data_IF_584088454405
#
_entry.id   IF_584088454405
#
_cell.length_a   1.000
_cell.length_b   1.000
_cell.length_c   1.000
_cell.angle_alpha   90.00
_cell.angle_beta   90.00
_cell.angle_gamma   90.00
#
_symmetry.space_group_name_H-M   'P 1'
#
loop_
_entity.id
_entity.type
_entity.pdbx_description
1 polymer ?
#
# COMPACT_ATOMS: atom_id res chain seq x y z
N UNK A 1 12.18 5.68 -7.46
CA UNK A 1 11.87 4.84 -6.41
C UNK A 1 12.88 4.14 -6.01
N UNK A 2 13.39 4.30 -5.03
CA UNK A 2 14.41 2.76 -4.42
C UNK A 2 14.19 2.80 -3.44
N UNK A 3 14.02 0.98 -3.07
CA UNK A 3 14.13 0.61 -1.32
C UNK A 3 15.28 -0.81 -1.07
N UNK A 4 15.68 -0.28 -0.17
CA UNK A 4 17.00 -1.36 -0.04
C UNK A 4 17.08 -2.05 1.65
N UNK A 5 16.22 -3.23 1.77
CA UNK A 5 16.12 -4.27 2.52
C UNK A 5 15.64 -3.31 4.18
N UNK A 6 14.38 -2.76 3.55
CA UNK A 6 13.79 -2.10 4.50
C UNK A 6 13.05 -2.82 5.16
N UNK A 7 13.21 -2.55 6.83
CA UNK A 7 12.13 -3.37 7.80
C UNK A 7 11.28 -2.03 8.44
N UNK A 8 10.12 -2.27 8.89
CA UNK A 8 9.45 -2.00 9.98
C UNK A 8 9.18 -2.15 11.31
N UNK A 9 9.57 -1.83 12.25
CA UNK A 9 9.09 -2.31 13.24
C UNK A 9 8.12 -1.28 14.26
N UNK A 10 7.01 -2.10 14.82
CA UNK A 10 6.31 -1.22 15.36
C UNK A 10 6.13 -1.76 17.47
N UNK A 11 6.71 -0.63 18.11
CA UNK A 11 7.31 -1.10 19.47
C UNK A 11 5.70 -1.48 20.38
N UNK A 12 5.93 -2.59 20.99
CA UNK A 12 4.29 -2.63 21.88
C UNK A 12 4.51 -2.41 22.81
N UNK A 13 4.02 -1.29 23.35
CA UNK A 13 4.29 -0.90 25.02
C UNK A 13 3.85 -2.29 26.30
N UNK A 14 4.85 -1.80 26.91
CA UNK A 14 4.83 -3.10 27.80
C UNK A 14 3.52 -3.57 29.20
N UNK A 15 2.59 -3.33 28.78
CA UNK A 15 1.86 -3.63 29.26
C UNK A 15 1.73 -4.88 30.45
N UNK A 16 1.62 -4.26 31.84
CA UNK A 16 2.20 -5.34 33.14
C UNK A 16 1.12 -6.58 32.39
N UNK A 17 0.13 -6.90 31.74
CA UNK A 17 -0.35 -8.88 32.22
C UNK A 17 -0.70 -8.11 30.69
N UNK A 18 -0.64 -9.68 29.90
CA UNK A 18 -1.85 -10.66 29.66
C UNK A 18 -1.73 -11.09 27.97
N UNK A 19 -1.20 -12.28 28.02
CA UNK A 19 -0.91 -13.42 27.12
C UNK A 19 -2.14 -13.35 25.71
N UNK A 20 -3.45 -12.81 26.23
CA UNK A 20 -4.45 -12.34 25.50
C UNK A 20 -4.18 -11.27 24.45
N UNK A 21 -4.05 -10.15 25.17
CA UNK A 21 -3.42 -9.08 24.26
C UNK A 21 -2.50 -9.23 22.95
N UNK A 22 -1.56 -10.17 23.41
CA UNK A 22 -0.74 -10.55 22.64
C UNK A 22 -1.37 -11.46 20.88
N UNK A 23 -2.23 -12.06 21.14
CA UNK A 23 -2.96 -12.58 20.14
C UNK A 23 -4.11 -11.89 19.58
N UNK A 24 -4.63 -11.30 20.13
CA UNK A 24 -5.28 -10.08 19.69
C UNK A 24 -5.10 -8.90 18.59
N UNK A 25 -3.66 -8.67 18.97
CA UNK A 25 -2.99 -7.33 18.19
C UNK A 25 -2.36 -8.09 17.02
N UNK A 26 -1.88 -9.30 17.21
CA UNK A 26 -1.53 -10.45 15.61
C UNK A 26 -2.75 -10.75 14.92
N UNK A 27 -4.12 -10.44 15.33
CA UNK A 27 -5.07 -10.74 14.19
C UNK A 27 -5.58 -9.24 13.65
N UNK A 28 -5.17 -8.21 14.61
CA UNK A 28 -5.75 -6.64 14.15
C UNK A 28 -4.85 -6.13 13.20
N UNK A 29 -3.40 -6.16 13.29
CA UNK A 29 -2.29 -5.57 12.87
C UNK A 29 -1.48 -6.25 11.79
N UNK A 30 -2.11 -7.40 11.54
CA UNK A 30 -0.68 -8.06 11.10
C UNK A 30 0.93 -8.09 11.05
N UNK A 31 1.70 -9.17 10.42
CA UNK A 31 3.15 -8.71 10.52
C UNK A 31 3.60 -9.81 11.86
N UNK A 32 4.96 -10.14 11.59
CA UNK A 32 5.59 -10.74 12.85
C UNK A 32 5.88 -10.61 14.01
N UNK A 33 6.03 -11.42 14.71
CA UNK A 33 5.89 -10.79 16.60
C UNK A 33 7.98 -11.30 16.60
N UNK A 34 8.36 -9.58 16.75
CA UNK A 34 10.12 -9.85 17.33
C UNK A 34 9.76 -9.70 18.80
N UNK A 35 10.35 -10.79 19.82
CA UNK A 35 10.83 -10.42 21.21
C UNK A 35 12.22 -10.58 21.13
N UNK A 36 12.91 -9.49 21.74
CA UNK A 36 13.77 -9.29 21.69
C UNK A 36 14.04 -9.12 24.14
N UNK A 37 15.08 -9.39 24.50
CA UNK A 37 15.23 -9.25 25.74
C UNK A 37 14.89 -7.83 26.39
N UNK A 38 13.38 -7.79 26.44
CA UNK A 38 13.40 -6.18 27.00
C UNK A 38 12.56 -5.38 26.38
N UNK A 39 11.83 -5.66 24.99
CA UNK A 39 11.52 -4.96 24.10
C UNK A 39 10.52 -5.82 23.12
N UNK A 40 9.00 -5.81 23.02
CA UNK A 40 8.14 -6.81 22.16
C UNK A 40 8.00 -5.72 20.87
N UNK A 41 8.11 -6.00 19.55
CA UNK A 41 7.73 -4.75 18.42
C UNK A 41 7.18 -5.97 17.56
N UNK A 42 6.10 -5.53 16.66
CA UNK A 42 5.90 -6.45 15.65
C UNK A 42 6.18 -5.93 14.25
N UNK A 43 6.92 -6.72 13.45
CA UNK A 43 7.13 -6.44 12.31
C UNK A 43 6.34 -5.98 11.38
N UNK A 44 5.81 -5.42 10.67
CA UNK A 44 5.28 -4.84 9.63
C UNK A 44 5.77 -4.88 8.64
N UNK A 45 7.09 -4.77 8.10
CA UNK A 45 7.72 -5.14 6.64
C UNK A 45 8.88 -5.95 7.10
N UNK A 46 9.25 -6.59 6.31
CA UNK A 46 10.62 -7.62 6.59
C UNK A 46 11.05 -7.26 5.02
N UNK A 47 12.54 -6.61 5.33
CA UNK A 47 13.39 -6.85 4.14
C UNK A 47 13.00 -6.65 2.55
N UNK A 48 12.36 -5.84 2.46
CA UNK A 48 11.40 -5.05 1.07
C UNK A 48 13.08 -4.26 0.74
N UNK A 49 12.79 -4.87 -0.80
CA UNK A 49 13.81 -4.15 -1.58
C UNK A 49 12.60 -4.02 -2.81
N UNK A 50 12.86 -2.95 -3.34
CA UNK A 50 12.01 -2.75 -4.54
C UNK A 50 12.78 -1.27 -5.27
N UNK A 51 12.72 -1.50 -6.72
CA UNK A 51 12.90 0.02 -7.54
C UNK A 51 11.77 -0.30 -8.81
N UNK A 52 11.30 1.16 -8.38
CA UNK A 52 10.56 1.78 -9.39
C UNK A 52 10.84 2.84 -10.64
N UNK A 53 10.60 2.46 -11.51
CA UNK A 53 10.97 3.43 -12.77
C UNK A 53 9.94 4.43 -13.26
N UNK A 54 10.19 5.22 -13.92
CA UNK A 54 9.15 6.27 -14.92
C UNK A 54 8.07 4.62 -15.58
N UNK A 55 7.10 5.32 -15.74
CA UNK A 55 6.20 4.60 -16.32
C UNK A 55 5.46 3.52 -15.40
N UNK A 56 6.36 3.31 -14.61
CA UNK A 56 5.48 2.35 -13.96
C UNK A 56 4.44 2.80 -12.82
N UNK A 57 3.39 1.49 -13.27
CA UNK A 57 1.95 1.85 -12.59
C UNK A 57 1.80 0.53 -11.69
N UNK A 58 1.80 0.18 -10.46
CA UNK A 58 2.21 -1.07 -9.35
C UNK A 58 0.76 -1.14 -8.63
N UNK A 59 0.42 -2.21 -9.12
CA UNK A 59 -0.48 -2.93 -7.94
C UNK A 59 -0.03 -3.53 -6.70
N UNK A 60 -0.01 -3.06 -5.45
CA UNK A 60 -0.14 -3.67 -4.32
C UNK A 60 -1.08 -4.66 -4.02
N UNK A 61 -0.54 -5.77 -3.98
CA UNK A 61 -2.05 -6.87 -3.96
C UNK A 61 -1.58 -8.21 -2.72
N UNK A 62 -2.34 -8.51 -2.20
CA UNK A 62 -2.70 -9.15 -0.83
C UNK A 62 -3.37 -9.30 0.30
N UNK A 63 -3.77 -9.61 1.39
CA UNK A 63 -4.74 -10.02 1.90
C UNK A 63 -4.39 -8.96 2.97
N UNK A 64 -5.29 -8.39 4.14
CA UNK A 64 -5.38 -7.65 4.84
C UNK A 64 -4.58 -7.84 5.73
N UNK A 65 -3.75 -7.05 6.60
CA UNK A 65 -2.89 -6.67 6.80
C UNK A 65 -1.68 -7.65 6.52
N UNK A 66 -1.28 -7.78 5.14
CA UNK A 66 0.01 -8.10 4.49
C UNK A 66 1.20 -7.14 4.58
N UNK A 67 0.49 -6.00 4.81
CA UNK A 67 1.71 -4.76 4.70
C UNK A 67 1.56 -3.42 4.00
N UNK A 68 0.50 -3.95 2.98
CA UNK A 68 0.28 -3.09 1.73
C UNK A 68 0.49 -1.43 1.95
N UNK A 69 -1.01 -1.06 2.78
CA UNK A 69 -0.94 0.29 3.35
C UNK A 69 0.39 1.24 4.15
N UNK A 70 1.23 0.27 5.26
CA UNK A 70 2.46 -0.39 5.61
C UNK A 70 3.02 0.70 5.06
N UNK A 71 3.26 -0.02 3.74
CA UNK A 71 4.12 0.18 2.34
C UNK A 71 4.44 1.24 1.88
N UNK A 72 2.88 1.83 1.63
CA UNK A 72 2.32 3.19 0.65
C UNK A 72 2.94 3.96 2.04
N UNK A 73 2.60 3.96 3.12
CA UNK A 73 2.74 5.39 4.39
C UNK A 73 4.76 5.44 4.52
N UNK A 74 5.51 4.10 4.35
CA UNK A 74 6.76 4.37 4.11
C UNK A 74 7.48 4.88 2.51
N UNK A 75 6.78 4.64 1.59
CA UNK A 75 6.69 5.30 0.59
C UNK A 75 6.35 6.94 0.12
N UNK A 76 5.13 6.94 0.74
CA UNK A 76 4.90 8.85 1.29
C UNK A 76 5.79 9.18 2.14
N UNK A 77 6.97 8.85 3.24
CA UNK A 77 7.44 9.40 3.88
C UNK A 77 7.00 9.59 5.34
N UNK A 78 5.29 8.92 5.37
CA UNK A 78 5.48 8.98 6.79
C UNK A 78 5.81 8.24 8.10
N UNK A 79 6.42 6.95 7.32
CA UNK A 79 7.15 5.72 8.84
C UNK A 79 8.59 5.86 7.71
N UNK A 80 9.20 6.55 9.19
CA UNK A 80 10.60 6.41 8.48
C UNK A 80 11.11 4.75 9.18
N UNK A 81 12.31 4.08 8.19
CA UNK A 81 12.48 2.59 8.20
C UNK A 81 13.36 2.33 9.50
N UNK A 82 12.66 1.54 10.11
CA UNK A 82 13.54 0.37 11.12
C UNK A 82 14.78 0.32 11.32
N UNK A 83 14.95 -0.36 9.62
CA UNK A 83 16.43 -1.02 9.03
C UNK A 83 16.09 -0.54 7.44
N UNK A 84 17.41 -0.43 7.05
CA UNK A 84 17.55 -0.43 5.57
C UNK A 84 17.35 1.25 4.61
N UNK A 85 17.24 1.34 3.83
CA UNK A 85 17.64 2.36 3.39
C UNK A 85 16.03 2.58 1.83
N UNK A 86 15.20 3.67 1.96
CA UNK A 86 14.49 4.72 1.15
C UNK A 86 15.28 5.54 0.29
N UNK A 87 14.72 5.95 -1.07
CA UNK A 87 15.64 6.85 -1.83
C UNK A 87 14.29 6.74 -2.66
N UNK A 88 13.32 8.49 -2.68
CA UNK A 88 12.25 8.71 -3.47
C UNK A 88 12.96 10.31 -4.04
N UNK A 89 12.77 10.04 -4.90
CA UNK A 89 13.02 11.66 -6.25
C UNK A 89 11.60 12.02 -6.84
N UNK A 90 11.28 13.56 -6.49
CA UNK A 90 10.29 14.00 -7.23
C UNK A 90 8.74 14.16 -6.31
N UNK A 91 8.08 14.87 -6.36
CA UNK A 91 6.68 15.40 -5.41
C UNK A 91 5.92 14.10 -5.60
N UNK A 92 5.53 13.63 -4.23
CA UNK A 92 4.73 12.48 -4.21
C UNK A 92 3.64 13.50 -3.60
N UNK A 93 2.61 12.61 -4.33
CA UNK A 93 1.04 12.61 -3.50
C UNK A 93 0.76 11.81 -2.76
N UNK A 94 -0.21 11.98 -2.28
CA UNK A 94 -0.61 11.09 -1.06
C UNK A 94 -2.06 11.29 -1.17
N UNK A 95 -2.82 9.78 -1.77
CA UNK A 95 -4.44 9.82 -1.69
C UNK A 95 -4.60 9.23 -0.78
N UNK A 96 -3.58 8.55 0.56
CA UNK A 96 -3.99 7.67 1.87
C UNK A 96 -4.71 8.54 2.75
N UNK A 97 -4.52 9.48 3.19
CA UNK A 97 -5.08 10.03 4.42
C UNK A 97 -5.80 11.38 3.87
N UNK A 98 -6.43 11.82 2.79
CA UNK A 98 -6.64 12.58 1.92
C UNK A 98 -7.68 14.49 3.12
N UNK A 99 -8.39 13.44 4.09
CA UNK A 99 -8.65 14.19 5.15
C UNK A 99 -7.74 15.10 6.09
N UNK A 100 -6.64 14.21 6.44
CA UNK A 100 -5.59 14.76 7.64
C UNK A 100 -4.96 16.40 6.89
N UNK A 101 -4.65 16.81 7.86
CA UNK A 101 -4.28 17.99 8.18
C UNK A 101 -5.43 19.41 7.49
N UNK A 102 -6.39 18.59 7.99
CA UNK A 102 -7.75 20.23 7.90
C UNK A 102 -7.64 20.52 9.06
N UNK A 103 -7.52 21.87 9.17
CA UNK A 103 -7.97 22.42 10.54
C UNK A 103 -9.56 23.02 10.42
N UNK A 104 -10.10 21.95 11.24
CA UNK A 104 -11.95 22.01 11.63
C UNK A 104 -12.27 23.41 11.87
N UNK A 105 -11.48 24.21 12.34
CA UNK A 105 -11.96 25.86 12.92
C UNK A 105 -11.22 26.83 12.02
N UNK A 106 -11.03 26.77 10.93
CA UNK A 106 -11.08 27.26 9.85
C UNK A 106 -12.07 27.10 8.48
N UNK A 107 -12.02 27.76 8.09
CA UNK A 107 -13.04 28.14 6.38
C UNK A 107 -12.54 27.05 5.17
N UNK A 108 -13.20 27.30 4.57
CA UNK A 108 -13.22 25.83 3.21
C UNK A 108 -11.58 26.61 2.67
N UNK A 109 -11.85 28.13 2.05
CA UNK A 109 -11.00 28.69 1.55
C UNK A 109 -9.70 28.92 2.22
N UNK A 110 -9.55 28.90 3.54
CA UNK A 110 -8.61 29.06 4.57
C UNK A 110 -7.86 27.82 4.34
N UNK A 111 -8.23 26.39 4.64
CA UNK A 111 -7.82 25.05 4.31
C UNK A 111 -7.81 24.97 2.88
N UNK A 112 -7.84 25.89 1.83
CA UNK A 112 -7.66 25.50 0.56
C UNK A 112 -6.06 26.26 0.58
N UNK A 113 -6.06 27.08 1.10
CA UNK A 113 -4.43 27.78 1.45
C UNK A 113 -3.54 26.91 1.72
N UNK A 114 -3.82 26.62 3.25
CA UNK A 114 -3.52 26.01 3.97
C UNK A 114 -2.99 24.42 3.20
N UNK A 115 -3.51 23.85 2.89
CA UNK A 115 -3.02 22.69 2.30
C UNK A 115 -2.28 22.81 1.06
N UNK A 116 -2.50 23.64 0.75
CA UNK A 116 -1.85 23.83 -0.86
C UNK A 116 -0.51 24.51 -0.36
N UNK A 117 -0.31 25.23 0.45
CA UNK A 117 1.03 25.44 1.11
C UNK A 117 1.59 23.94 1.43
N UNK A 118 1.28 23.34 2.16
CA UNK A 118 1.73 21.70 2.71
C UNK A 118 1.92 21.08 1.25
N UNK A 119 1.02 21.57 0.50
CA UNK A 119 1.80 20.30 -0.97
C UNK A 119 2.66 20.75 -1.80
N UNK A 120 3.21 22.20 -1.17
CA UNK A 120 4.84 23.05 -1.73
C UNK A 120 4.08 24.00 -2.78
N UNK A 121 2.84 24.15 -3.23
CA UNK A 121 2.24 25.95 -3.67
C UNK A 121 2.70 26.65 -3.39
N UNK A 122 3.25 27.26 -4.07
CA UNK A 122 3.20 29.26 -3.65
C UNK A 122 1.84 29.82 -3.83
N UNK A 123 1.70 30.88 -2.68
CA UNK A 123 0.87 31.58 -2.66
C UNK A 123 0.19 32.06 -4.07
N UNK A 124 0.75 32.58 -5.04
CA UNK A 124 0.67 32.62 -6.19
C UNK A 124 -0.85 31.21 -7.22
N UNK A 125 0.47 30.15 -6.70
CA UNK A 125 0.10 29.23 -7.30
C UNK A 125 -1.82 28.39 -6.57
N UNK A 126 -1.74 29.11 -5.54
CA UNK A 126 -2.93 28.76 -4.43
C UNK A 126 -3.84 29.69 -5.02
N UNK A 127 -3.80 30.85 -5.12
CA UNK A 127 -4.41 32.13 -6.03
C UNK A 127 -4.89 31.53 -6.98
N UNK A 128 -4.40 31.14 -8.06
CA UNK A 128 -5.18 30.73 -9.57
C UNK A 128 -5.91 29.37 -9.70
N UNK A 129 -5.73 28.49 -8.22
CA UNK A 129 -6.32 26.95 -8.06
C UNK A 129 -7.61 27.31 -7.71
N UNK A 130 -7.69 28.43 -6.85
CA UNK A 130 -8.83 28.70 -5.73
C UNK A 130 -10.11 29.02 -6.27
N UNK A 131 -10.88 29.56 -7.17
CA UNK A 131 -11.37 29.14 -8.52
C UNK A 131 -11.68 27.94 -9.21
N UNK A 132 -10.99 27.22 -9.50
CA UNK A 132 -11.06 26.05 -10.09
C UNK A 132 -11.14 24.84 -9.24
N UNK A 133 -10.24 24.90 -7.66
CA UNK A 133 -10.84 24.45 -6.49
C UNK A 133 -12.61 24.64 -6.54
N UNK A 134 -13.07 25.82 -5.79
CA UNK A 134 -14.28 26.09 -5.54
C UNK A 134 -15.40 25.40 -6.75
N UNK A 135 -15.04 25.76 -7.70
CA UNK A 135 -16.08 25.12 -9.15
C UNK A 135 -16.17 23.71 -9.00
N UNK A 136 -14.74 23.31 -8.58
CA UNK A 136 -15.07 21.84 -8.62
C UNK A 136 -15.57 21.04 -7.65
N UNK A 137 -15.55 21.42 -6.39
CA UNK A 137 -15.84 21.06 -5.59
C UNK A 137 -17.96 21.43 -5.43
N UNK A 138 -17.73 22.33 -5.77
CA UNK A 138 -19.77 22.60 -5.97
C UNK A 138 -20.36 22.77 -4.41
N UNK A 139 -19.29 23.75 -3.54
CA UNK A 139 -19.48 23.66 -2.03
C UNK A 139 -20.04 24.95 -2.16
N UNK A 140 -19.90 26.13 -2.56
CA UNK A 140 -20.42 27.40 -2.92
C UNK A 140 -20.29 28.36 -1.63
N UNK A 141 -21.59 28.46 -0.90
CA UNK A 141 -21.17 29.26 0.43
C UNK A 141 -20.33 28.72 1.35
N UNK A 142 -20.71 27.15 1.50
CA UNK A 142 -20.01 26.18 2.29
C UNK A 142 -18.15 26.54 2.63
N UNK A 143 -18.01 26.88 1.29
CA UNK A 143 -16.34 27.36 1.51
C UNK A 143 -16.28 28.29 2.57
N UNK A 144 -16.84 29.33 2.47
CA UNK A 144 -16.74 30.09 3.70
C UNK A 144 -16.83 29.72 5.16
N UNK A 145 -17.58 28.85 5.62
CA UNK A 145 -17.68 28.55 6.71
C UNK A 145 -16.75 27.87 7.28
N UNK A 146 -16.58 27.47 8.58
CA UNK A 146 -15.68 25.85 9.08
C UNK A 146 -16.10 24.89 8.69
N UNK A 147 -15.05 24.31 8.39
CA UNK A 147 -14.82 22.92 8.32
C UNK A 147 -15.70 21.66 8.94
N UNK A 148 -15.84 22.01 10.47
CA UNK A 148 -16.98 21.13 11.41
C UNK A 148 -18.10 21.05 11.11
N UNK A 149 -18.79 22.25 10.27
CA UNK A 149 -20.05 22.40 9.79
C UNK A 149 -20.31 21.40 8.54
N UNK A 150 -19.04 20.53 8.50
CA UNK A 150 -19.61 19.73 6.58
C UNK A 150 -19.78 18.44 6.99
N UNK A 151 -20.22 18.16 6.06
CA UNK A 151 -20.36 16.57 5.58
C UNK A 151 -19.53 15.27 5.57
N UNK A 152 -19.15 14.56 5.97
CA UNK A 152 -17.49 13.43 5.56
C UNK A 152 -17.72 13.85 4.27
N UNK A 153 -18.58 13.71 3.15
CA UNK A 153 -18.50 13.97 1.60
C UNK A 153 -18.19 15.09 1.09
N UNK A 154 -18.22 16.34 2.21
CA UNK A 154 -18.09 17.75 1.12
C UNK A 154 -16.53 17.84 1.60
N UNK A 155 -15.89 17.52 3.35
CA UNK A 155 -14.70 17.15 3.44
C UNK A 155 -13.83 16.46 2.66
N UNK A 156 -14.18 15.30 2.33
CA UNK A 156 -13.82 14.82 1.20
C UNK A 156 -13.61 14.92 -0.31
N UNK A 157 -14.81 16.10 -0.79
CA UNK A 157 -14.56 16.33 -2.37
C UNK A 157 -13.52 17.47 -2.02
N UNK A 158 -13.53 18.31 -1.12
CA UNK A 158 -12.69 19.71 -0.81
C UNK A 158 -10.97 18.66 -0.81
N UNK A 159 -10.92 17.63 0.10
CA UNK A 159 -9.60 17.53 0.20
C UNK A 159 -9.49 16.50 -1.51
N UNK A 160 -10.07 15.98 -2.21
CA UNK A 160 -9.61 15.73 -3.72
C UNK A 160 -9.08 16.75 -4.19
N UNK A 161 -10.56 17.79 -4.60
CA UNK A 161 -10.24 18.97 -4.94
C UNK A 161 -8.58 19.48 -5.13
N UNK A 162 -8.42 19.84 -3.79
CA UNK A 162 -7.17 20.54 -3.44
C UNK A 162 -5.97 19.63 -3.79
N UNK A 163 -5.89 18.41 -3.37
CA UNK A 163 -4.66 17.17 -3.57
C UNK A 163 -4.95 16.86 -5.35
N UNK A 164 -5.53 16.86 -5.80
CA UNK A 164 -5.87 17.20 -7.65
C UNK A 164 -5.07 18.13 -8.22
N UNK A 165 -4.92 19.46 -7.64
CA UNK A 165 -4.48 20.31 -8.70
C UNK A 165 -2.60 20.64 -8.03
N UNK A 166 -2.48 19.41 -7.56
CA UNK A 166 -0.81 19.62 -8.09
C UNK A 166 -0.48 18.66 -8.84
N UNK A 167 0.39 18.99 -9.47
CA UNK A 167 1.20 17.78 -10.79
C UNK A 167 2.10 16.99 -9.58
N UNK A 168 2.05 15.98 -9.53
CA UNK A 168 3.12 15.01 -9.12
C UNK A 168 3.75 14.12 -9.81
N UNK A 169 5.20 13.86 -9.37
CA UNK A 169 5.78 13.21 -10.09
C UNK A 169 5.63 11.73 -9.42
N UNK A 170 4.96 10.81 -8.09
CA UNK A 170 4.49 10.15 -7.90
C UNK A 170 3.30 10.15 -7.30
N UNK A 171 2.00 8.83 -7.12
CA UNK A 171 1.19 9.12 -6.82
C UNK A 171 0.86 7.75 -6.34
N UNK A 172 0.21 8.04 -4.59
CA UNK A 172 0.43 6.57 -3.76
C UNK A 172 -1.20 6.51 -3.45
N UNK A 173 -2.39 5.50 -3.16
CA UNK A 173 -3.45 5.69 -3.42
C UNK A 173 -3.64 3.89 -2.47
N UNK A 174 -4.46 4.13 -1.67
CA UNK A 174 -4.99 2.56 -1.08
C UNK A 174 -6.63 2.35 -1.48
N UNK A 175 -6.85 1.57 -2.17
CA UNK A 175 -8.23 1.56 -2.74
C UNK A 175 -8.85 3.14 -3.93
N UNK A 176 -9.28 2.57 -4.24
CA UNK A 176 -9.69 3.87 -5.20
C UNK A 176 -11.21 4.68 -4.62
N UNK A 177 -10.73 5.66 -4.71
CA UNK A 177 -11.70 6.80 -4.03
C UNK A 177 -12.89 6.71 -4.19
N UNK A 178 -13.65 5.97 -3.88
CA UNK A 178 -15.43 6.16 -3.66
C UNK A 178 -15.95 7.50 -3.04
N UNK A 179 -15.80 8.95 -3.43
CA UNK A 179 -16.33 10.09 -2.85
C UNK A 179 -17.33 10.69 -3.29
N UNK A 180 -18.20 10.77 -2.59
CA UNK A 180 -19.51 11.93 -2.95
C UNK A 180 -21.11 11.09 -3.41
N UNK A 181 -21.69 11.68 -4.10
CA UNK A 181 -22.88 11.24 -4.86
C UNK A 181 -22.43 10.65 -6.19
N UNK A 182 -22.99 10.23 -7.18
CA UNK A 182 -23.06 9.75 -8.37
C UNK A 182 -22.39 10.36 -9.65
N UNK A 183 -22.79 12.08 -9.27
CA UNK A 183 -22.71 12.68 -10.09
C UNK A 183 -20.82 13.45 -10.24
N UNK A 184 -20.71 13.65 -8.53
CA UNK A 184 -19.28 13.68 -8.12
C UNK A 184 -18.35 12.72 -8.33
N UNK A 185 -18.73 11.54 -8.11
CA UNK A 185 -18.32 10.37 -8.85
C UNK A 185 -17.31 10.49 -10.35
N UNK A 186 -18.32 10.38 -11.28
CA UNK A 186 -17.99 10.71 -12.66
C UNK A 186 -16.76 11.50 -13.20
N UNK A 187 -17.40 13.07 -12.28
CA UNK A 187 -16.06 13.89 -12.62
C UNK A 187 -14.68 13.67 -12.12
N UNK A 188 -14.95 13.03 -10.81
CA UNK A 188 -13.80 12.87 -9.98
C UNK A 188 -12.74 11.75 -10.68
N UNK A 189 -13.80 10.79 -11.01
CA UNK A 189 -12.47 9.88 -11.91
C UNK A 189 -11.75 10.43 -13.08
N UNK A 190 -12.81 11.45 -14.26
CA UNK A 190 -12.36 11.65 -15.41
C UNK A 190 -10.93 12.90 -14.40
N UNK A 191 -10.88 13.50 -13.62
CA UNK A 191 -10.13 14.22 -12.44
C UNK A 191 -8.26 13.33 -12.02
N UNK A 192 -9.24 12.20 -12.07
CA UNK A 192 -8.01 11.32 -11.19
C UNK A 192 -7.57 10.75 -12.38
N UNK A 193 -8.43 9.75 -13.55
CA UNK A 193 -7.36 9.60 -14.70
C UNK A 193 -6.35 10.49 -15.04
N UNK A 194 -6.91 11.59 -15.53
CA UNK A 194 -6.22 12.79 -15.83
C UNK A 194 -4.67 13.25 -14.89
N UNK A 195 -4.87 13.13 -13.73
CA UNK A 195 -3.93 13.33 -12.67
C UNK A 195 -2.71 12.13 -12.80
N UNK A 196 -3.58 10.68 -13.04
CA UNK A 196 -2.90 9.67 -12.89
C UNK A 196 -1.89 9.66 -14.39
N UNK A 197 -2.55 10.34 -15.32
CA UNK A 197 -1.90 9.96 -16.77
C UNK A 197 -0.36 11.51 -16.37
N UNK A 198 -0.68 12.29 -15.84
CA UNK A 198 0.57 13.11 -15.12
C UNK A 198 1.73 12.73 -14.32
N UNK A 199 1.34 11.25 -13.96
CA UNK A 199 2.40 11.19 -13.01
C UNK A 199 3.84 10.39 -13.50
N UNK A 200 4.90 10.03 -13.04
CA UNK A 200 5.82 9.21 -13.59
C UNK A 200 6.01 8.21 -13.12
N UNK A 201 5.18 7.79 -12.24
CA UNK A 201 5.00 6.78 -11.12
C UNK A 201 3.74 6.41 -10.18
N UNK A 202 3.17 5.71 -10.39
CA UNK A 202 1.43 5.49 -9.76
C UNK A 202 2.00 3.83 -9.14
N UNK A 203 1.66 4.07 -7.26
CA UNK A 203 1.30 2.66 -6.79
C UNK A 203 0.17 2.93 -6.13
N UNK A 204 -0.67 1.92 -6.17
CA UNK A 204 -2.18 1.12 -5.82
C UNK A 204 -2.07 0.16 -5.10
N UNK A 205 -2.91 0.31 -4.08
CA UNK A 205 -2.99 -0.80 -3.15
C UNK A 205 -4.36 -0.84 -3.56
N UNK A 206 -5.25 -2.68 -3.80
CA UNK A 206 -6.54 -2.84 -3.93
C UNK A 206 -6.99 -3.88 -3.86
N UNK A 207 -7.97 -4.00 -3.56
CA UNK A 207 -8.56 -5.87 -3.68
C UNK A 207 -9.35 -6.05 -4.79
N UNK A 208 -9.93 -4.98 -5.88
CA UNK A 208 -10.59 -5.06 -6.93
C UNK A 208 -9.26 -5.74 -8.06
N UNK A 209 -9.09 -6.62 -8.45
CA UNK A 209 -8.51 -7.66 -9.53
C UNK A 209 -8.46 -6.56 -10.87
N UNK A 210 -10.22 -6.40 -11.10
CA UNK A 210 -10.45 -5.63 -12.11
C UNK A 210 -9.66 -4.15 -12.52
N UNK A 211 -9.51 -3.75 -11.10
CA UNK A 211 -8.98 -2.54 -11.32
C UNK A 211 -7.26 -2.15 -11.20
N UNK A 212 -6.94 -3.50 -10.84
CA UNK A 212 -5.02 -3.40 -10.43
C UNK A 212 -5.13 -3.79 -12.60
N UNK A 213 -5.69 -4.74 -13.17
CA UNK A 213 -5.65 -4.85 -14.22
C UNK A 213 -6.15 -3.85 -15.33
N UNK A 214 -6.76 -3.21 -15.14
CA UNK A 214 -7.58 -1.51 -16.05
C UNK A 214 -6.26 -0.85 -15.66
N UNK A 215 -5.65 -0.87 -14.79
CA UNK A 215 -5.11 0.64 -14.27
C UNK A 215 -3.32 0.44 -14.36
N UNK A 216 -2.89 -0.91 -13.90
CA UNK A 216 -1.41 -0.87 -13.49
C UNK A 216 -0.48 -2.14 -14.64
N UNK A 217 0.51 -1.55 -14.94
CA UNK A 217 1.45 -2.25 -15.71
C UNK A 217 1.90 -3.44 -14.98
N UNK A 218 2.53 -3.58 -13.63
CA UNK A 218 3.02 -3.86 -12.88
C UNK A 218 2.49 -4.86 -11.49
N UNK A 219 2.84 -5.27 -10.41
CA UNK A 219 1.72 -6.01 -9.70
C UNK A 219 3.26 -6.20 -8.56
N UNK A 220 2.92 -6.27 -7.17
CA UNK A 220 3.84 -6.85 -6.24
C UNK A 220 2.47 -7.43 -5.60
N UNK A 221 3.24 -9.16 -5.09
CA UNK A 221 2.02 -9.80 -4.42
C UNK A 221 3.15 -9.56 -2.61
N UNK A 222 2.48 -8.82 -1.81
CA UNK A 222 2.42 -8.71 0.20
C UNK A 222 1.63 -9.53 0.51
N UNK A 223 2.85 -10.33 1.07
CA UNK A 223 2.41 -11.63 2.20
C UNK A 223 3.11 -10.91 3.34
N UNK A 224 2.48 -10.98 4.91
CA UNK A 224 3.08 -11.12 6.20
C UNK A 224 3.91 -10.09 6.41
N UNK A 225 4.20 -8.63 5.53
CA UNK A 225 5.59 -7.87 5.46
C UNK A 225 6.19 -8.26 4.45
N UNK A 226 6.49 -9.22 3.93
CA UNK A 226 7.25 -9.58 2.78
C UNK A 226 6.76 -9.27 1.25
N UNK A 227 7.70 -9.16 0.22
CA UNK A 227 7.17 -8.91 -1.31
C UNK A 227 7.34 -11.33 -1.26
N UNK A 228 6.34 -11.56 -1.93
CA UNK A 228 6.06 -13.17 -2.32
C UNK A 228 6.52 -12.49 -3.52
N UNK A 229 5.97 -12.09 -4.40
CA UNK A 229 6.24 -11.76 -5.94
C UNK A 229 6.03 -10.55 -6.62
N UNK A 230 6.86 -10.57 -7.82
CA UNK A 230 6.56 -9.09 -8.72
C UNK A 230 7.27 -9.12 -9.76
N UNK A 231 6.00 -8.85 -10.48
CA UNK A 231 6.26 -8.68 -12.13
C UNK A 231 5.32 -8.21 -13.05
N UNK A 232 4.79 -8.51 -13.81
CA UNK A 232 3.54 -8.17 -14.51
C UNK A 232 2.18 -8.50 -13.68
N UNK A 233 1.51 -7.86 -14.13
CA UNK A 233 -0.30 -7.79 -13.12
C UNK A 233 -0.21 -9.30 -13.30
N UNK A 234 -0.25 -10.04 -14.86
CA UNK A 234 -0.87 -11.58 -15.04
C UNK A 234 -0.01 -12.54 -13.98
N UNK A 235 1.21 -12.38 -13.67
CA UNK A 235 2.28 -13.35 -13.04
C UNK A 235 1.89 -13.39 -11.76
N UNK A 236 1.96 -11.84 -11.27
CA UNK A 236 1.32 -11.85 -9.88
C UNK A 236 0.20 -12.38 -9.46
N UNK A 237 -1.29 -12.26 -10.36
CA UNK A 237 -2.33 -12.29 -10.01
C UNK A 237 -2.32 -14.33 -10.09
N UNK A 238 -1.61 -14.84 -11.21
CA UNK A 238 -1.45 -15.80 -11.56
C UNK A 238 -1.26 -16.85 -10.24
N UNK A 239 0.32 -15.81 -9.43
CA UNK A 239 0.67 -16.74 -8.24
C UNK A 239 -0.72 -16.24 -7.17
N UNK A 240 -1.45 -15.01 -7.16
CA UNK A 240 -2.26 -14.76 -6.08
C UNK A 240 -3.31 -15.78 -5.80
N UNK A 241 -3.90 -16.39 -7.09
CA UNK A 241 -4.99 -17.24 -7.01
C UNK A 241 -4.65 -18.36 -7.08
N UNK A 242 -3.57 -18.87 -7.50
CA UNK A 242 -2.90 -20.36 -6.80
C UNK A 242 -2.73 -20.40 -5.39
N UNK A 243 -1.98 -19.76 -4.98
CA UNK A 243 -1.25 -19.60 -3.69
C UNK A 243 -2.20 -18.75 -2.28
N UNK A 244 -2.71 -17.50 -3.46
CA UNK A 244 -3.09 -16.62 -2.09
C UNK A 244 -4.03 -16.71 -0.94
N UNK A 245 -4.70 -17.59 -0.70
CA UNK A 245 -5.04 -18.29 0.59
C UNK A 245 -3.87 -19.20 1.36
N UNK A 246 -3.20 -18.06 2.27
CA UNK A 246 -2.64 -18.50 3.30
C UNK A 246 -2.22 -19.79 3.91
N UNK A 247 -3.26 -20.44 3.10
CA UNK A 247 -3.51 -22.10 3.68
C UNK A 247 -2.84 -23.02 3.28
N UNK A 248 -2.27 -22.34 2.19
CA UNK A 248 -1.60 -23.51 1.10
C UNK A 248 -0.14 -23.49 1.06
N UNK A 249 0.72 -22.71 2.06
CA UNK A 249 1.72 -22.89 2.13
C UNK A 249 2.33 -22.04 3.62
N UNK A 250 2.46 -22.98 4.18
CA UNK A 250 3.55 -22.24 5.41
C UNK A 250 5.12 -22.63 5.53
N UNK A 251 5.63 -21.26 5.60
CA UNK A 251 6.91 -20.65 5.48
C UNK A 251 8.21 -21.72 6.22
N UNK A 252 7.37 -21.77 7.95
CA UNK A 252 8.29 -22.26 8.66
C UNK A 252 8.08 -23.47 8.79
N UNK A 253 7.26 -24.28 8.38
CA UNK A 253 6.58 -25.89 8.24
C UNK A 253 7.62 -26.16 6.81
N UNK A 254 8.00 -25.61 5.80
CA UNK A 254 8.70 -25.88 4.58
C UNK A 254 9.60 -25.56 5.34
N UNK A 255 10.23 -24.58 5.93
CA UNK A 255 11.66 -24.69 5.36
C UNK A 255 12.43 -25.57 6.81
N UNK A 256 11.24 -26.42 7.55
CA UNK A 256 11.64 -27.42 8.89
C UNK A 256 11.56 -28.58 8.07
N UNK A 257 10.84 -29.20 7.03
CA UNK A 257 10.71 -30.30 6.10
C UNK A 257 11.56 -30.20 5.11
N UNK A 258 12.49 -28.91 4.52
CA UNK A 258 13.33 -29.14 3.82
C UNK A 258 14.68 -28.51 4.23
N UNK A 259 15.35 -29.45 5.15
CA UNK A 259 16.55 -28.34 6.16
C UNK A 259 17.99 -27.92 4.77
N UNK A 260 17.75 -28.37 3.71
CA UNK A 260 18.23 -28.41 2.65
C UNK A 260 18.68 -27.27 1.84
N UNK A 261 17.76 -26.30 2.64
CA UNK A 261 17.21 -25.17 1.75
C UNK A 261 17.96 -24.04 2.66
N UNK A 262 17.90 -24.32 3.64
CA UNK A 262 18.67 -23.02 4.92
C UNK A 262 19.78 -22.50 4.26
N UNK A 263 20.61 -22.69 3.66
CA UNK A 263 21.85 -22.45 2.67
C UNK A 263 21.39 -21.61 1.83
N UNK A 264 20.47 -22.01 0.55
CA UNK A 264 19.86 -21.55 -0.51
C UNK A 264 18.83 -20.39 -0.28
N UNK A 265 18.33 -19.86 1.10
CA UNK A 265 17.92 -18.73 1.72
C UNK A 265 18.38 -17.56 1.98
N UNK A 266 20.37 -17.80 1.84
CA UNK A 266 20.89 -16.77 2.35
C UNK A 266 21.16 -16.27 0.93
N UNK A 267 20.54 -16.09 -0.28
CA UNK A 267 20.31 -15.50 -1.49
C UNK A 267 18.91 -14.35 -1.39
N UNK A 268 20.21 -12.36 -1.82
CA UNK A 268 18.65 -11.55 -1.53
C UNK A 268 18.11 -12.11 -2.35
N UNK A 269 16.69 -11.49 -2.10
CA UNK A 269 15.33 -11.58 -3.07
C UNK A 269 15.01 -13.21 -3.13
N UNK A 270 15.44 -14.07 -2.45
CA UNK A 270 14.56 -15.38 -2.43
C UNK A 270 14.12 -16.06 -1.00
N UNK A 271 12.70 -16.09 -1.35
CA UNK A 271 11.83 -16.07 -0.01
C UNK A 271 11.53 -17.82 -0.05
N UNK A 272 11.52 -17.96 0.83
CA UNK A 272 10.78 -19.74 0.60
C UNK A 272 9.47 -20.06 -0.23
N UNK A 273 8.40 -19.47 -0.37
CA UNK A 273 8.22 -19.56 -1.28
C UNK A 273 7.86 -18.91 -2.77
N UNK A 274 9.34 -18.28 -2.99
CA UNK A 274 9.59 -18.36 -4.36
C UNK A 274 10.12 -19.31 -4.63
N UNK A 275 10.75 -19.72 -3.82
CA UNK A 275 12.06 -21.31 -3.99
C UNK A 275 10.84 -22.72 -4.31
N UNK A 276 9.57 -22.10 -3.56
CA UNK A 276 8.87 -23.59 -3.56
C UNK A 276 8.19 -23.61 -5.36
N UNK A 277 7.97 -22.55 -5.49
CA UNK A 277 7.06 -22.07 -6.87
C UNK A 277 8.44 -22.37 -7.91
N UNK A 278 9.12 -22.05 -7.65
CA UNK A 278 10.79 -22.09 -8.98
C UNK A 278 11.12 -22.74 -9.05
N UNK A 279 11.62 -23.65 -7.82
CA UNK A 279 12.02 -25.11 -7.89
C UNK A 279 11.31 -26.14 -7.48
N UNK A 280 10.71 -25.98 -6.27
CA UNK A 280 9.87 -27.32 -5.24
C UNK A 280 8.72 -27.95 -5.90
N UNK A 281 8.06 -27.14 -6.61
CA UNK A 281 7.32 -28.26 -7.35
C UNK A 281 7.71 -28.87 -8.23
N UNK A 282 8.67 -28.31 -9.26
CA UNK A 282 9.55 -29.15 -9.99
C UNK A 282 10.49 -30.49 -9.33
N UNK A 283 10.97 -30.09 -8.08
CA UNK A 283 11.50 -30.72 -7.19
C UNK A 283 11.23 -31.82 -6.42
N UNK A 284 9.69 -32.41 -6.90
CA UNK A 284 8.51 -32.68 -6.16
C UNK A 284 8.67 -32.33 -4.38
N UNK A 285 9.05 -31.25 -3.72
CA UNK A 285 8.79 -30.71 -2.52
C UNK A 285 7.61 -30.82 -2.22
N UNK A 286 7.46 -31.06 -0.77
CA UNK A 286 5.72 -30.73 -0.19
C UNK A 286 5.40 -28.88 0.29
N UNK A 287 4.70 -28.15 0.15
CA UNK A 287 4.21 -26.51 0.66
C UNK A 287 4.34 -26.75 2.04
N UNK A 288 4.20 -27.64 2.64
CA UNK A 288 3.50 -27.75 3.88
C UNK A 288 2.18 -27.88 4.31
N UNK A 289 1.64 -27.62 5.22
CA UNK A 289 0.36 -27.82 5.63
C UNK A 289 -0.74 -29.03 5.30
N UNK A 290 0.53 -29.92 5.13
CA UNK A 290 -0.46 -31.48 4.66
C UNK A 290 -1.37 -31.92 3.43
N UNK A 291 -0.60 -30.49 2.54
CA UNK A 291 -0.50 -31.03 1.21
C UNK A 291 0.11 -31.85 0.25
N UNK A 292 -0.41 -32.77 -0.32
CA UNK A 292 -0.08 -33.74 -1.32
C UNK A 292 0.65 -33.20 -2.85
N UNK A 293 1.58 -33.08 -3.25
CA UNK A 293 1.60 -32.64 -4.62
C UNK A 293 0.99 -33.53 -5.80
N UNK A 294 0.40 -34.42 -4.99
CA UNK A 294 -0.71 -35.22 -6.08
C UNK A 294 -1.40 -34.78 -6.40
N UNK A 295 -2.19 -33.91 -5.61
CA UNK A 295 -3.24 -32.63 -6.00
C UNK A 295 -3.24 -31.75 -6.81
N UNK A 296 -1.77 -31.45 -7.70
CA UNK A 296 -1.52 -31.04 -8.82
C UNK A 296 -1.11 -31.73 -9.97
N UNK A 297 -0.91 -33.14 -10.18
CA UNK A 297 -0.61 -33.96 -11.38
C UNK A 297 -1.69 -33.55 -12.24
N UNK A 298 -3.01 -33.47 -12.57
CA UNK A 298 -3.94 -33.54 -12.76
C UNK A 298 -4.68 -31.88 -13.75
N UNK A 299 -3.79 -30.91 -12.75
CA UNK A 299 -3.59 -29.07 -13.53
C UNK A 299 -2.85 -29.14 -14.93
N UNK A 300 -3.40 -29.14 -16.22
CA UNK A 300 -2.69 -28.50 -17.18
C UNK A 300 -2.01 -27.51 -17.28
N UNK A 301 -1.73 -26.90 -16.25
CA UNK A 301 -0.64 -26.05 -16.02
C UNK A 301 0.99 -26.01 -15.32
N UNK A 302 0.57 -27.28 -15.15
CA UNK A 302 1.85 -28.04 -14.38
C UNK A 302 2.46 -29.05 -15.52
#
# INVERSE_FOLDING_TARGET
IELKNVCIDFPIPKSKSNKGFRRSVQHTIGGKFKSSVGASSIRALDNISLQLANGDRVGLVGHNGAGKTTLLRVLAGVYPPSNGEIRCKGRIASLLDISLGFDLEASGYENIFLRGLYLGLTKQQISKCMDKISNFTNLGNYLSMPLRTYSSGMLMRLAFAITTEVEPDIILMDEWISVGDARFMEQAKERLEGFISTSSIMVLASHSEDLIRSTCNKAILLGQGEILAQGSVEEVYHHYNFFGSSAFFDKDEYISIHPDLEASMSIPGMAPWMHFIRYGIFEGRSPGCGISLEAFDNDPIF
#
